data_IF_971444675581
#
_entry.id   IF_971444675581
#
_cell.length_a   1.000
_cell.length_b   1.000
_cell.length_c   1.000
_cell.angle_alpha   90.00
_cell.angle_beta   90.00
_cell.angle_gamma   90.00
#
_symmetry.space_group_name_H-M   'P 1'
#
loop_
_entity.id
_entity.type
_entity.pdbx_description
1 polymer ?
#
# COMPACT_ATOMS: atom_id res chain seq x y z
N UNK A 1 97.79 23.17 -25.02
CA UNK A 1 97.23 24.00 -24.00
C UNK A 1 97.41 23.47 -22.59
N UNK A 2 98.36 23.78 -21.76
CA UNK A 2 98.49 24.79 -20.37
C UNK A 2 97.82 24.03 -19.28
N UNK A 3 98.72 23.39 -18.90
CA UNK A 3 99.50 23.91 -17.28
C UNK A 3 98.61 23.93 -16.35
N UNK A 4 98.83 23.28 -14.80
CA UNK A 4 100.29 23.30 -14.30
C UNK A 4 99.71 21.93 -13.18
N UNK A 5 101.17 21.85 -12.81
CA UNK A 5 101.44 20.74 -11.68
C UNK A 5 102.23 21.62 -10.52
N UNK A 6 101.09 20.50 -9.28
CA UNK A 6 102.54 20.79 -8.35
C UNK A 6 101.10 20.21 -7.24
N UNK A 7 101.91 19.08 -5.98
CA UNK A 7 103.23 18.67 -6.33
C UNK A 7 103.33 17.99 -4.47
N UNK A 8 103.72 16.43 -4.55
CA UNK A 8 104.37 16.04 -3.60
C UNK A 8 103.53 15.45 -2.20
N UNK A 9 104.83 14.50 -0.93
CA UNK A 9 103.95 13.05 -1.04
C UNK A 9 104.26 13.00 0.41
N UNK A 10 103.72 12.11 1.07
CA UNK A 10 103.97 11.13 2.09
C UNK A 10 103.27 11.37 3.26
N UNK A 11 103.23 9.89 3.84
CA UNK A 11 103.32 9.39 4.94
C UNK A 11 101.82 9.14 5.76
N UNK A 12 101.47 7.61 5.70
CA UNK A 12 101.41 6.87 7.28
C UNK A 12 100.51 7.39 8.38
N UNK A 13 99.26 6.68 8.32
CA UNK A 13 98.54 5.96 9.31
C UNK A 13 98.64 5.94 11.12
N UNK A 14 98.21 5.49 12.38
CA UNK A 14 96.96 6.53 12.68
C UNK A 14 97.06 6.35 14.09
N UNK A 15 95.73 6.69 14.81
CA UNK A 15 95.34 6.76 16.39
C UNK A 15 95.47 7.64 17.38
N UNK A 16 94.82 8.32 18.21
CA UNK A 16 94.43 7.77 19.14
C UNK A 16 93.23 9.03 19.80
N UNK A 17 92.48 8.42 20.22
CA UNK A 17 91.34 8.78 20.92
C UNK A 17 92.01 9.44 22.31
N UNK A 18 91.18 10.69 23.15
CA UNK A 18 89.96 10.25 23.65
C UNK A 18 89.07 11.86 24.24
N UNK A 19 87.84 11.47 24.17
CA UNK A 19 86.60 12.55 25.14
C UNK A 19 87.15 12.91 26.52
N UNK A 20 86.76 14.26 26.80
CA UNK A 20 84.99 14.09 26.30
C UNK A 20 84.30 15.66 26.46
N UNK A 21 83.29 15.61 26.84
CA UNK A 21 82.20 16.86 26.83
C UNK A 21 81.05 16.91 26.11
N UNK A 22 79.64 17.13 26.68
CA UNK A 22 79.05 18.13 26.90
C UNK A 22 77.75 17.59 25.33
N UNK A 23 76.56 17.15 26.54
CA UNK A 23 75.32 16.81 26.06
C UNK A 23 74.86 18.14 25.21
N UNK A 24 73.77 17.03 24.10
CA UNK A 24 72.62 17.57 23.82
C UNK A 24 71.48 16.53 23.07
N UNK A 25 70.73 16.28 24.16
CA UNK A 25 69.21 15.09 23.55
C UNK A 25 68.17 16.54 22.86
N UNK A 26 68.28 15.55 21.67
CA UNK A 26 67.09 15.65 20.70
C UNK A 26 66.65 14.53 19.64
N UNK A 27 65.86 13.89 20.21
CA UNK A 27 65.31 12.34 19.62
C UNK A 27 64.12 12.94 18.93
N UNK A 28 64.15 13.33 17.64
CA UNK A 28 62.80 13.57 16.77
C UNK A 28 62.89 12.29 15.73
N UNK A 29 61.74 11.13 17.26
CA UNK A 29 61.30 10.46 16.32
C UNK A 29 60.26 10.54 15.12
N UNK A 30 60.77 10.74 13.84
CA UNK A 30 59.43 10.54 12.98
C UNK A 30 58.46 9.78 12.46
N UNK A 31 57.49 9.64 13.26
CA UNK A 31 56.35 9.28 13.51
C UNK A 31 55.80 8.73 11.79
N UNK A 32 56.16 7.75 11.06
CA UNK A 32 55.27 7.30 10.08
C UNK A 32 54.01 7.48 10.23
N UNK A 33 52.98 8.06 9.71
CA UNK A 33 51.61 8.34 9.70
C UNK A 33 51.24 7.59 8.83
N UNK A 34 51.24 6.20 9.44
CA UNK A 34 50.14 5.09 8.43
C UNK A 34 48.78 5.86 8.11
N UNK A 35 48.36 6.55 6.60
CA UNK A 35 47.45 6.39 6.78
C UNK A 35 46.66 5.23 6.68
N UNK A 36 45.86 5.03 7.26
CA UNK A 36 44.97 3.92 7.38
C UNK A 36 43.46 4.03 5.99
N UNK A 37 43.81 2.81 5.13
CA UNK A 37 42.98 2.80 4.07
C UNK A 37 41.27 3.12 4.45
N UNK A 38 40.76 4.03 4.23
CA UNK A 38 39.41 3.76 4.26
C UNK A 38 38.37 3.08 3.89
N UNK A 39 37.62 1.95 4.97
CA UNK A 39 37.05 1.10 4.96
C UNK A 39 35.56 1.25 4.06
N UNK A 40 36.07 0.63 2.64
CA UNK A 40 34.58 0.59 1.78
C UNK A 40 33.84 -0.25 2.29
N UNK A 41 33.65 -1.04 3.25
CA UNK A 41 32.79 -1.65 4.20
C UNK A 41 31.78 -1.59 4.54
N UNK A 42 31.62 0.09 4.90
CA UNK A 42 30.24 0.12 5.44
C UNK A 42 28.96 0.09 4.69
N UNK A 43 29.23 0.66 3.30
CA UNK A 43 28.41 1.30 2.17
C UNK A 43 28.05 -0.51 2.04
N UNK A 44 28.65 -1.83 1.52
CA UNK A 44 28.42 -2.98 1.64
C UNK A 44 27.68 -3.75 2.28
N UNK A 45 27.94 -3.01 3.86
CA UNK A 45 27.39 -3.75 5.13
C UNK A 45 26.29 -2.90 5.34
N UNK A 46 25.72 -1.71 4.94
CA UNK A 46 24.91 -0.99 5.08
C UNK A 46 23.16 -1.03 4.30
N UNK A 47 24.04 -1.77 2.89
CA UNK A 47 23.08 -1.77 1.63
C UNK A 47 21.46 -2.85 2.26
N UNK A 48 22.75 -4.27 2.58
CA UNK A 48 21.30 -5.06 2.96
C UNK A 48 20.66 -4.63 3.87
N UNK A 49 21.15 -4.06 5.19
CA UNK A 49 19.89 -3.53 5.92
C UNK A 49 18.66 -2.87 5.29
N UNK A 50 19.20 -1.66 4.61
CA UNK A 50 18.56 -0.94 4.17
C UNK A 50 17.22 -1.31 3.15
N UNK A 51 17.67 -2.48 2.80
CA UNK A 51 17.24 -3.50 1.48
C UNK A 51 16.28 -4.26 2.23
N UNK A 52 16.42 -4.83 3.44
CA UNK A 52 15.31 -5.43 4.45
C UNK A 52 14.55 -4.99 5.00
N UNK A 53 14.68 -3.47 5.42
CA UNK A 53 14.00 -2.19 6.12
C UNK A 53 12.51 -2.07 4.98
N UNK A 54 13.32 -2.06 3.82
CA UNK A 54 13.05 -1.54 2.88
C UNK A 54 11.36 -2.16 2.14
N UNK A 55 12.30 -3.70 2.59
CA UNK A 55 11.42 -5.09 2.03
C UNK A 55 10.14 -5.56 3.12
N UNK A 56 10.54 -5.24 4.14
CA UNK A 56 9.88 -5.40 5.30
C UNK A 56 8.57 -4.24 5.05
N UNK A 57 8.99 -2.63 5.19
CA UNK A 57 7.84 -1.82 5.06
C UNK A 57 7.12 -1.67 3.44
N UNK A 58 7.52 -2.54 2.37
CA UNK A 58 6.73 -2.83 1.45
C UNK A 58 5.88 -4.01 1.61
N UNK A 59 6.35 -5.02 2.81
CA UNK A 59 5.49 -6.19 2.89
C UNK A 59 4.27 -5.82 3.82
N UNK A 60 4.60 -4.53 4.92
CA UNK A 60 3.74 -4.22 5.84
C UNK A 60 2.51 -3.13 5.34
N UNK A 61 3.30 -2.46 4.04
CA UNK A 61 2.14 -1.53 3.24
C UNK A 61 1.33 -2.78 2.41
N UNK A 62 1.84 -3.73 1.92
CA UNK A 62 1.22 -4.51 0.88
C UNK A 62 0.06 -5.30 1.45
N UNK A 63 0.75 -6.24 2.69
CA UNK A 63 -0.43 -6.68 3.97
C UNK A 63 -1.22 -6.15 3.99
N UNK A 64 -1.56 -4.68 4.91
CA UNK A 64 -2.04 -4.38 5.32
C UNK A 64 -2.80 -2.84 4.76
N UNK A 65 -1.94 -2.12 3.63
CA UNK A 65 -2.86 -0.74 3.42
C UNK A 65 -3.43 -0.82 2.38
N UNK A 66 -2.82 -1.48 1.18
CA UNK A 66 -2.71 -1.33 -0.20
C UNK A 66 -2.00 -1.95 -0.86
N UNK A 67 -2.52 -2.54 -2.36
CA UNK A 67 -2.05 -3.34 -3.43
C UNK A 67 -2.40 -2.88 -4.58
N UNK A 68 -1.53 -3.00 -6.00
CA UNK A 68 -1.75 -2.88 -7.12
C UNK A 68 -2.24 -4.30 -7.85
N UNK A 69 -3.09 -3.95 -9.03
CA UNK A 69 -3.88 -5.27 -9.26
C UNK A 69 -3.84 -4.57 -10.77
N UNK A 70 -4.04 -5.74 -11.80
CA UNK A 70 -3.66 -5.19 -13.23
C UNK A 70 -5.20 -6.19 -14.00
N UNK A 71 -5.85 -5.55 -14.01
CA UNK A 71 -7.61 -5.84 -14.77
C UNK A 71 -6.91 -6.37 -16.40
N UNK A 72 -7.44 -8.15 -16.16
CA UNK A 72 -6.95 -8.83 -17.50
C UNK A 72 -8.25 -8.98 -18.40
N UNK A 73 -9.31 -8.53 -18.11
CA UNK A 73 -10.74 -8.57 -18.43
C UNK A 73 -11.69 -7.63 -18.49
N UNK A 74 -12.50 -7.33 -19.59
CA UNK A 74 -13.47 -6.67 -19.77
C UNK A 74 -15.03 -6.34 -19.21
N UNK A 75 -15.32 -7.31 -17.82
CA UNK A 75 -16.22 -7.32 -17.37
C UNK A 75 -16.81 -6.19 -16.30
N UNK A 76 -15.80 -5.33 -16.42
CA UNK A 76 -16.10 -4.13 -15.37
C UNK A 76 -16.35 -2.46 -16.43
N UNK A 77 -15.92 -2.77 -17.81
CA UNK A 77 -16.44 -1.98 -19.01
C UNK A 77 -17.75 -1.04 -18.49
N UNK A 78 -17.37 0.20 -18.84
CA UNK A 78 -16.26 0.89 -18.91
C UNK A 78 -15.63 1.24 -17.76
N UNK A 79 -16.24 0.90 -16.12
CA UNK A 79 -15.70 1.79 -15.23
C UNK A 79 -13.99 1.18 -15.60
N UNK A 80 -13.65 -0.21 -15.85
CA UNK A 80 -12.05 -0.53 -15.64
C UNK A 80 -12.50 -1.45 -17.27
N UNK A 81 -10.89 -1.09 -17.81
CA UNK A 81 -10.69 -1.65 -18.72
C UNK A 81 -9.92 -2.29 -18.75
N UNK A 82 -10.18 -3.88 -19.85
CA UNK A 82 -9.81 -4.41 -19.60
C UNK A 82 -9.54 -6.04 -20.74
N UNK A 83 -8.92 -6.26 -21.56
CA UNK A 83 -8.98 -7.23 -22.67
C UNK A 83 -7.81 -8.25 -22.82
N UNK A 84 -7.90 -8.91 -22.96
CA UNK A 84 -6.69 -10.09 -23.51
C UNK A 84 -5.92 -9.63 -24.60
N UNK A 85 -4.33 -9.40 -23.77
CA UNK A 85 -3.21 -8.63 -24.89
C UNK A 85 -3.19 -7.75 -25.07
N UNK A 86 -3.84 -6.64 -24.55
CA UNK A 86 -3.81 -5.52 -24.07
C UNK A 86 -3.25 -5.10 -22.78
N UNK A 87 -2.93 -3.60 -22.88
CA UNK A 87 -2.53 -2.86 -21.08
C UNK A 87 -3.76 -2.00 -21.20
N UNK A 88 -4.57 -3.37 -20.20
CA UNK A 88 -5.71 -3.26 -18.93
C UNK A 88 -4.98 -1.77 -17.91
N UNK A 89 -6.05 -1.52 -17.25
CA UNK A 89 -5.78 -0.95 -16.12
C UNK A 89 -5.17 -1.71 -14.84
N UNK A 90 -4.60 -0.68 -14.31
CA UNK A 90 -4.25 -1.12 -12.48
C UNK A 90 -4.82 -0.58 -11.65
N UNK A 91 -5.30 -1.24 -10.86
CA UNK A 91 -6.29 -0.64 -9.73
C UNK A 91 -5.64 -0.43 -8.23
N UNK A 92 -5.67 0.30 -7.70
CA UNK A 92 -4.70 0.50 -6.30
C UNK A 92 -6.51 -0.08 -5.13
N UNK A 93 -5.80 -1.08 -4.75
CA UNK A 93 -6.71 -1.96 -4.01
C UNK A 93 -6.90 -1.24 -2.23
N UNK A 94 -7.53 -0.58 -1.70
CA UNK A 94 -7.48 -0.12 0.04
C UNK A 94 -8.26 -1.21 0.43
N UNK A 95 -7.41 -1.93 1.62
CA UNK A 95 -8.02 -2.68 2.72
C UNK A 95 -8.42 -1.64 4.14
N UNK A 96 -8.17 -0.77 4.25
CA UNK A 96 -8.60 -0.11 5.16
C UNK A 96 -10.07 0.36 5.66
N UNK A 97 -10.91 0.71 4.74
CA UNK A 97 -12.36 0.38 4.85
C UNK A 97 -12.86 -0.80 5.46
N UNK A 98 -12.36 -1.76 5.23
CA UNK A 98 -12.71 -3.61 5.39
C UNK A 98 -12.46 -3.57 6.55
N UNK A 99 -11.30 -2.98 7.40
CA UNK A 99 -10.88 -3.26 8.72
C UNK A 99 -11.47 -2.98 9.90
N UNK A 100 -12.83 -2.05 9.25
CA UNK A 100 -14.03 -1.34 10.50
C UNK A 100 -15.28 -1.42 10.13
N UNK A 101 -15.40 -1.92 8.52
CA UNK A 101 -16.20 -2.35 8.55
C UNK A 101 -16.64 -2.76 7.08
N UNK A 102 -18.11 -3.42 6.52
CA UNK A 102 -18.54 -4.41 5.54
C UNK A 102 -18.67 -3.50 4.22
N UNK A 103 -18.44 -4.67 3.20
CA UNK A 103 -18.34 -4.07 1.80
C UNK A 103 -19.84 -3.64 1.66
N UNK A 104 -20.21 -2.56 0.87
CA UNK A 104 -21.49 -1.81 0.67
C UNK A 104 -21.80 -2.13 -0.49
N UNK A 105 -22.93 -2.38 -0.65
CA UNK A 105 -23.36 -2.07 -1.84
C UNK A 105 -23.17 -1.08 -2.71
N UNK A 106 -22.56 -0.85 -3.86
CA UNK A 106 -22.19 -0.05 -4.65
C UNK A 106 -20.29 0.24 -4.27
N UNK A 107 -19.73 -0.66 -3.90
CA UNK A 107 -18.09 -0.85 -4.01
C UNK A 107 -17.61 -1.80 -5.10
N UNK A 108 -17.04 -1.10 -5.31
CA UNK A 108 -15.67 -2.16 -6.59
C UNK A 108 -15.01 -2.82 -5.59
N UNK A 109 -14.69 -4.51 -5.72
CA UNK A 109 -13.85 -4.97 -4.79
C UNK A 109 -12.91 -6.11 -5.33
N UNK A 110 -12.23 -6.17 -5.17
CA UNK A 110 -11.32 -7.46 -5.56
C UNK A 110 -11.62 -8.31 -4.40
N UNK A 111 -11.43 -9.95 -4.77
CA UNK A 111 -12.34 -11.03 -4.24
C UNK A 111 -11.61 -12.09 -5.06
N UNK A 112 -10.85 -12.69 -3.84
CA UNK A 112 -10.94 -14.23 -4.31
C UNK A 112 -11.86 -15.28 -4.52
N UNK A 113 -12.34 -15.87 -5.95
CA UNK A 113 -13.51 -16.17 -6.33
C UNK A 113 -13.78 -17.67 -5.40
N UNK A 114 -14.62 -18.36 -5.14
CA UNK A 114 -15.22 -19.21 -5.10
C UNK A 114 -14.83 -20.75 -5.74
N UNK A 115 -14.20 -21.86 -4.79
CA UNK A 115 -13.94 -22.87 -5.48
C UNK A 115 -15.08 -23.70 -6.95
N UNK A 116 -16.26 -22.86 -7.09
CA UNK A 116 -17.08 -22.99 -8.02
C UNK A 116 -17.03 -22.07 -9.05
N UNK A 117 -15.96 -21.52 -8.87
CA UNK A 117 -15.97 -19.84 -10.11
C UNK A 117 -15.25 -20.59 -11.25
N UNK A 118 -15.07 -19.97 -12.13
CA UNK A 118 -14.45 -20.41 -13.55
C UNK A 118 -13.59 -19.17 -14.03
N UNK A 119 -12.09 -19.60 -13.44
CA UNK A 119 -11.32 -18.92 -13.90
C UNK A 119 -11.32 -17.84 -14.98
N UNK A 120 -11.40 -16.49 -15.24
CA UNK A 120 -11.50 -15.48 -16.44
C UNK A 120 -10.11 -15.40 -17.37
N UNK A 121 -9.19 -16.26 -16.69
CA UNK A 121 -8.10 -16.17 -17.32
C UNK A 121 -7.18 -17.30 -16.77
N UNK A 122 -6.50 -18.16 -18.27
CA UNK A 122 -5.73 -19.06 -18.04
C UNK A 122 -4.19 -18.69 -17.65
N UNK A 123 -3.60 -18.39 -16.97
CA UNK A 123 -2.18 -17.68 -16.43
C UNK A 123 -1.06 -18.97 -16.57
N UNK A 124 -0.45 -19.34 -17.47
CA UNK A 124 0.90 -20.25 -17.38
C UNK A 124 1.46 -20.45 -16.23
N UNK A 125 1.57 -21.57 -15.47
CA UNK A 125 2.50 -21.81 -14.48
C UNK A 125 3.72 -21.51 -14.81
N UNK A 126 4.61 -20.87 -14.00
CA UNK A 126 6.34 -20.65 -14.13
C UNK A 126 7.02 -21.98 -14.19
N UNK A 127 8.01 -22.43 -15.67
CA UNK A 127 8.29 -23.37 -15.66
C UNK A 127 9.77 -23.70 -14.72
N UNK A 128 10.04 -22.97 -14.32
CA UNK A 128 11.21 -22.94 -13.18
C UNK A 128 11.20 -21.78 -11.93
N UNK A 129 11.86 -22.20 -10.94
CA UNK A 129 11.67 -21.48 -9.34
C UNK A 129 12.35 -20.11 -9.80
N UNK A 130 13.08 -19.64 -10.82
CA UNK A 130 13.71 -18.33 -10.85
C UNK A 130 12.50 -17.47 -11.75
N UNK A 131 11.90 -18.20 -12.77
CA UNK A 131 10.58 -17.41 -13.09
C UNK A 131 9.50 -17.10 -12.35
N UNK A 132 9.52 -18.06 -11.49
CA UNK A 132 8.36 -18.16 -10.25
C UNK A 132 8.60 -16.70 -9.31
N UNK A 133 10.24 -16.69 -9.00
CA UNK A 133 10.40 -15.31 -8.37
C UNK A 133 10.15 -14.26 -8.90
N UNK A 134 10.23 -14.15 -10.69
CA UNK A 134 10.56 -13.10 -11.65
C UNK A 134 8.62 -12.10 -11.00
N UNK A 135 8.05 -13.65 -11.29
CA UNK A 135 6.54 -13.88 -11.47
C UNK A 135 5.89 -12.77 -10.28
N UNK A 136 6.08 -13.43 -9.01
CA UNK A 136 6.12 -13.11 -8.15
C UNK A 136 6.62 -11.85 -7.76
N UNK A 137 7.36 -11.33 -7.95
CA UNK A 137 7.76 -10.19 -7.79
C UNK A 137 7.03 -8.83 -8.70
N UNK A 138 6.67 -9.47 -10.16
CA UNK A 138 5.92 -8.49 -10.74
C UNK A 138 4.18 -8.80 -10.48
N UNK A 139 3.62 -9.44 -10.17
CA UNK A 139 2.34 -9.40 -9.13
C UNK A 139 2.59 -8.52 -8.18
N UNK A 140 3.42 -8.60 -6.97
CA UNK A 140 3.22 -7.85 -6.17
C UNK A 140 3.83 -6.37 -6.67
N UNK A 141 4.56 -5.65 -7.96
CA UNK A 141 4.54 -4.28 -8.30
C UNK A 141 3.03 -4.08 -8.88
N UNK A 142 2.16 -5.22 -9.55
CA UNK A 142 1.21 -5.13 -9.94
C UNK A 142 1.46 -4.91 -11.75
N UNK A 143 2.84 -5.68 -12.05
CA UNK A 143 3.03 -5.45 -13.30
C UNK A 143 3.03 -6.62 -14.13
N UNK A 144 2.66 -7.53 -13.42
CA UNK A 144 2.22 -8.99 -13.82
C UNK A 144 0.66 -9.42 -13.63
N UNK A 145 0.35 -10.19 -14.23
CA UNK A 145 -1.08 -10.57 -13.95
C UNK A 145 -1.48 -11.38 -12.78
N UNK A 146 -2.66 -10.60 -11.88
CA UNK A 146 -3.00 -11.32 -11.18
C UNK A 146 -3.61 -12.83 -11.00
N UNK A 147 -3.72 -13.57 -9.78
CA UNK A 147 -3.70 -14.60 -9.78
C UNK A 147 -4.88 -15.43 -10.68
N UNK A 148 -4.89 -16.45 -10.93
CA UNK A 148 -5.95 -16.98 -11.65
C UNK A 148 -7.49 -17.16 -11.00
N UNK A 149 -7.88 -16.56 -9.62
CA UNK A 149 -8.70 -16.44 -8.77
C UNK A 149 -8.89 -15.24 -8.43
N UNK A 150 -8.28 -14.51 -9.14
CA UNK A 150 -8.89 -12.61 -8.44
C UNK A 150 -9.52 -12.17 -9.37
N UNK A 151 -10.72 -11.57 -8.61
CA UNK A 151 -11.86 -11.18 -9.57
C UNK A 151 -12.24 -10.25 -9.19
N UNK A 152 -12.30 -8.52 -9.57
CA UNK A 152 -12.81 -8.07 -9.38
C UNK A 152 -14.20 -7.13 -9.65
N UNK A 153 -15.77 -7.35 -9.13
CA UNK A 153 -16.77 -6.79 -9.44
C UNK A 153 -17.19 -6.00 -8.67
N UNK A 154 -18.81 -5.45 -8.93
CA UNK A 154 -19.17 -4.23 -7.49
C UNK A 154 -19.96 -5.18 -6.71
N UNK A 155 -19.94 -4.71 -5.46
CA UNK A 155 -21.17 -4.67 -4.93
C UNK A 155 -22.79 -4.47 -4.98
N UNK A 156 -23.41 -5.76 -5.05
CA UNK A 156 -25.45 -5.27 -5.26
C UNK A 156 -25.73 -5.67 -4.43
N UNK A 157 -25.42 -6.69 -3.41
CA UNK A 157 -26.97 -6.79 -2.35
C UNK A 157 -25.64 -7.64 -1.58
N UNK A 158 -26.04 -7.26 -0.06
CA UNK A 158 -24.66 -7.93 0.90
C UNK A 158 -25.94 -8.76 1.81
N UNK A 159 -25.57 -9.27 3.22
CA UNK A 159 -26.70 -9.66 4.05
C UNK A 159 -27.68 -9.94 4.38
N UNK A 160 -28.64 -10.65 4.17
CA UNK A 160 -30.09 -10.51 4.89
C UNK A 160 -31.09 -9.53 3.57
N UNK A 161 -30.43 -9.03 2.63
CA UNK A 161 -31.24 -9.03 1.22
C UNK A 161 -31.43 -9.70 -0.07
N UNK A 162 -32.52 -9.75 -0.53
CA UNK A 162 -33.19 -10.47 -1.58
C UNK A 162 -32.78 -10.04 -3.12
N UNK A 163 -31.99 -10.55 -3.72
CA UNK A 163 -31.67 -10.02 -4.84
C UNK A 163 -32.35 -10.34 -6.26
N UNK A 164 -32.97 -10.20 -7.57
CA UNK A 164 -33.57 -10.46 -8.22
C UNK A 164 -33.38 -9.78 -9.87
N UNK A 165 -33.32 -10.29 -10.69
CA UNK A 165 -33.61 -9.91 -11.96
C UNK A 165 -34.48 -10.52 -13.20
N UNK A 166 -35.44 -9.49 -13.25
CA UNK A 166 -35.49 -8.15 -13.41
C UNK A 166 -37.01 -7.84 -13.09
N UNK A 167 -36.77 -6.55 -13.11
CA UNK A 167 -38.49 -5.56 -12.82
C UNK A 167 -38.69 -5.58 -14.44
N UNK A 168 -40.12 -4.95 -14.55
CA UNK A 168 -40.33 -4.66 -15.90
C UNK A 168 -40.10 -3.78 -16.89
N UNK A 169 -38.69 -3.24 -16.44
CA UNK A 169 -37.79 -2.47 -17.55
C UNK A 169 -36.23 -2.79 -17.66
N UNK A 170 -36.26 -4.26 -17.09
CA UNK A 170 -34.93 -4.98 -17.21
C UNK A 170 -33.85 -4.39 -15.92
N UNK A 171 -34.61 -3.75 -14.59
CA UNK A 171 -33.64 -3.41 -13.97
C UNK A 171 -33.67 -4.66 -12.58
N UNK A 172 -32.13 -4.39 -12.34
CA UNK A 172 -31.98 -5.51 -11.32
C UNK A 172 -32.91 -4.97 -10.12
N UNK A 173 -33.41 -5.59 -9.26
CA UNK A 173 -33.87 -5.26 -8.08
C UNK A 173 -33.49 -5.72 -6.69
N UNK A 174 -33.50 -5.36 -5.82
CA UNK A 174 -33.00 -5.45 -4.57
C UNK A 174 -34.54 -5.24 -3.31
N UNK A 175 -34.55 -5.99 -2.14
CA UNK A 175 -35.58 -5.78 -1.30
C UNK A 175 -36.97 -5.65 -2.28
N UNK A 176 -37.49 -5.88 -3.51
CA UNK A 176 -38.57 -5.05 -3.87
C UNK A 176 -37.71 -4.19 -4.49
N UNK A 177 -37.02 -3.26 -4.54
CA UNK A 177 -36.82 -1.88 -5.06
C UNK A 177 -35.80 -1.68 -6.35
N UNK A 178 -36.20 -1.52 -7.46
CA UNK A 178 -35.21 -1.10 -8.52
C UNK A 178 -33.92 -0.61 -8.26
N UNK A 179 -32.84 -0.79 -8.32
CA UNK A 179 -31.60 -0.04 -8.36
C UNK A 179 -31.58 0.91 -9.29
N UNK A 180 -30.56 2.29 -8.91
CA UNK A 180 -30.17 3.40 -9.31
C UNK A 180 -28.64 2.78 -10.00
N UNK A 181 -28.45 2.53 -11.05
CA UNK A 181 -27.04 1.84 -12.05
C UNK A 181 -26.71 2.94 -13.29
N UNK A 182 -25.97 3.89 -12.92
CA UNK A 182 -25.47 4.94 -13.55
C UNK A 182 -24.04 4.47 -14.14
N UNK A 183 -23.77 3.32 -13.89
CA UNK A 183 -22.37 2.76 -14.06
C UNK A 183 -22.21 1.76 -15.28
N UNK A 184 -23.63 1.14 -15.48
CA UNK A 184 -24.45 -0.13 -15.97
C UNK A 184 -23.85 -0.02 -17.55
N UNK A 185 -22.68 -0.35 -18.00
CA UNK A 185 -22.41 -0.57 -19.68
C UNK A 185 -22.73 -2.29 -20.07
N UNK A 186 -23.70 -1.69 -21.74
CA UNK A 186 -24.05 -2.81 -22.23
C UNK A 186 -25.54 -4.28 -21.88
N UNK A 187 -26.40 -3.40 -21.55
CA UNK A 187 -27.59 -4.44 -20.80
C UNK A 187 -28.23 -5.44 -21.25
N UNK A 188 -28.07 -5.90 -22.41
CA UNK A 188 -28.82 -6.38 -23.67
C UNK A 188 -28.05 -8.27 -23.95
N UNK A 189 -29.07 -9.10 -24.12
CA UNK A 189 -30.51 -9.38 -24.38
C UNK A 189 -30.76 -9.21 -22.49
N UNK A 190 -32.04 -9.10 -22.14
CA UNK A 190 -32.30 -9.81 -20.68
C UNK A 190 -32.20 -10.83 -20.46
N UNK A 191 -33.04 -11.89 -21.09
CA UNK A 191 -32.83 -13.14 -21.44
C UNK A 191 -31.66 -13.90 -21.18
N UNK A 192 -30.43 -13.57 -21.42
CA UNK A 192 -29.29 -13.98 -20.61
C UNK A 192 -28.84 -13.45 -19.13
N UNK A 193 -29.52 -12.31 -19.08
CA UNK A 193 -29.02 -12.21 -17.99
C UNK A 193 -29.61 -12.56 -16.56
N UNK A 194 -31.53 -12.76 -16.72
CA UNK A 194 -32.41 -12.77 -15.49
C UNK A 194 -31.73 -13.99 -14.98
N UNK A 195 -32.27 -13.91 -13.28
CA UNK A 195 -31.42 -14.94 -12.37
C UNK A 195 -33.59 -14.86 -11.27
N UNK A 196 -33.78 -15.96 -10.64
CA UNK A 196 -34.37 -16.61 -9.86
C UNK A 196 -33.85 -15.25 -8.25
N UNK A 197 -35.27 -15.55 -7.62
CA UNK A 197 -34.73 -14.79 -6.45
C UNK A 197 -33.54 -15.12 -4.91
N UNK A 198 -32.92 -14.28 -5.14
CA UNK A 198 -31.72 -14.54 -4.62
C UNK A 198 -31.76 -14.11 -2.74
N UNK A 199 -31.96 -14.67 -1.85
CA UNK A 199 -31.86 -14.20 -0.15
C UNK A 199 -30.11 -14.85 -0.13
N UNK A 200 -29.40 -13.53 0.10
CA UNK A 200 -27.79 -13.40 0.24
C UNK A 200 -28.14 -13.74 1.25
N UNK A 201 -27.01 -14.87 1.95
CA UNK A 201 -26.53 -15.36 3.40
C UNK A 201 -25.65 -14.45 4.62
N UNK A 202 -26.11 -14.35 5.76
CA UNK A 202 -25.12 -13.34 5.97
C UNK A 202 -23.90 -13.41 6.06
N UNK A 203 -22.83 -12.70 5.90
CA UNK A 203 -21.44 -12.76 5.66
C UNK A 203 -21.14 -12.71 4.58
N UNK A 204 -22.26 -12.70 3.77
CA UNK A 204 -22.25 -13.09 1.73
C UNK A 204 -22.46 -11.68 1.12
N UNK A 205 -21.41 -11.88 0.18
CA UNK A 205 -22.11 -10.96 -0.69
C UNK A 205 -22.39 -10.94 -2.45
N UNK A 206 -23.05 -10.56 -3.02
CA UNK A 206 -23.99 -10.71 -4.09
C UNK A 206 -23.04 -9.64 -4.91
N UNK A 207 -22.27 -10.24 -5.89
CA UNK A 207 -21.64 -9.47 -6.91
C UNK A 207 -22.01 -9.47 -8.36
N UNK A 208 -21.85 -8.22 -9.07
CA UNK A 208 -22.02 -8.12 -10.61
C UNK A 208 -21.00 -7.40 -11.19
N UNK A 209 -20.82 -7.71 -12.75
CA UNK A 209 -19.65 -7.14 -13.41
C UNK A 209 -20.66 -5.85 -13.79
N UNK A 210 -19.65 -4.42 -14.16
CA UNK A 210 -20.73 -3.55 -14.68
C UNK A 210 -20.79 -3.52 -16.03
N UNK A 211 -20.50 -4.21 -17.18
CA UNK A 211 -20.09 -4.79 -18.10
C UNK A 211 -21.10 -6.33 -18.05
N UNK A 212 -22.46 -6.00 -18.15
CA UNK A 212 -23.79 -6.66 -17.91
C UNK A 212 -24.16 -7.77 -19.07
N UNK A 213 -23.72 -7.85 -20.13
CA UNK A 213 -23.80 -8.54 -21.16
C UNK A 213 -22.52 -9.72 -21.25
N UNK A 214 -21.49 -9.26 -20.43
CA UNK A 214 -20.03 -9.88 -20.61
C UNK A 214 -19.32 -10.21 -19.80
N UNK A 215 -20.12 -10.53 -18.45
CA UNK A 215 -19.53 -10.75 -16.93
C UNK A 215 -19.91 -12.05 -16.71
N UNK A 216 -18.79 -12.73 -16.41
CA UNK A 216 -19.20 -13.96 -15.28
C UNK A 216 -19.08 -13.69 -14.19
N UNK A 217 -20.26 -13.78 -13.38
CA UNK A 217 -20.52 -13.20 -11.68
C UNK A 217 -20.99 -13.89 -10.87
N UNK A 218 -21.85 -13.24 -10.03
CA UNK A 218 -23.02 -14.20 -9.19
C UNK A 218 -24.07 -14.71 -9.76
N UNK A 219 -24.33 -14.43 -11.16
CA UNK A 219 -25.15 -14.59 -12.08
C UNK A 219 -25.30 -16.12 -12.88
N UNK A 220 -24.02 -15.86 -13.24
CA UNK A 220 -23.56 -17.05 -13.66
C UNK A 220 -23.71 -18.49 -12.90
N UNK A 221 -23.37 -18.22 -11.23
CA UNK A 221 -23.23 -19.02 -10.77
C UNK A 221 -24.07 -19.25 -9.60
N UNK A 222 -25.46 -19.11 -9.58
CA UNK A 222 -27.03 -19.55 -8.97
C UNK A 222 -26.82 -20.92 -8.36
N UNK A 223 -26.48 -21.65 -9.62
CA UNK A 223 -26.90 -22.83 -9.11
C UNK A 223 -25.58 -23.34 -8.51
N UNK A 224 -24.94 -22.72 -7.62
CA UNK A 224 -23.44 -23.87 -7.36
C UNK A 224 -24.06 -23.94 -5.99
N UNK A 225 -23.02 -24.47 -5.41
CA UNK A 225 -22.86 -24.84 -3.55
C UNK A 225 -23.39 -23.34 -2.89
N UNK A 226 -22.80 -22.32 -3.23
CA UNK A 226 -23.17 -20.84 -2.57
C UNK A 226 -24.22 -20.44 -2.82
N UNK A 227 -24.82 -20.83 -3.61
CA UNK A 227 -25.83 -19.55 -4.77
C UNK A 227 -25.21 -18.49 -5.69
N UNK A 228 -24.02 -18.93 -6.06
CA UNK A 228 -23.35 -17.88 -6.66
C UNK A 228 -23.08 -16.70 -5.72
N UNK A 229 -23.19 -16.44 -4.59
CA UNK A 229 -22.83 -15.47 -3.55
C UNK A 229 -21.18 -15.80 -3.09
N UNK A 230 -20.41 -14.07 -2.60
CA UNK A 230 -18.99 -14.69 -2.38
C UNK A 230 -18.88 -14.57 -0.77
N UNK A 231 -18.32 -14.84 -0.15
CA UNK A 231 -17.41 -14.63 1.41
C UNK A 231 -17.15 -13.26 1.89
N UNK A 232 -17.95 -12.68 2.35
CA UNK A 232 -16.86 -11.29 3.14
C UNK A 232 -15.52 -11.36 3.45
N UNK A 233 -15.18 -12.82 3.88
CA UNK A 233 -13.92 -13.05 4.42
C UNK A 233 -13.09 -13.37 3.02
N UNK A 234 -13.47 -13.34 2.34
CA UNK A 234 -13.25 -14.09 0.63
C UNK A 234 -12.69 -12.52 -0.20
N UNK A 235 -12.93 -10.68 0.44
CA UNK A 235 -12.82 -9.74 -0.55
C UNK A 235 -11.28 -9.57 0.46
N UNK A 236 -10.09 -9.07 -0.96
CA UNK A 236 -9.11 -8.56 -0.60
C UNK A 236 -9.22 -7.07 -0.39
N UNK A 237 -9.57 -6.24 -0.84
CA UNK A 237 -10.35 -4.52 -0.54
C UNK A 237 -11.20 -4.08 -1.79
N UNK A 238 -11.13 -2.98 -1.52
CA UNK A 238 -11.92 -2.00 -2.39
C UNK A 238 -11.20 -1.30 -3.58
N UNK A 239 -11.11 -1.64 -4.61
CA UNK A 239 -10.51 -0.98 -5.87
C UNK A 239 -10.85 0.85 -5.64
N UNK A 240 -9.99 1.70 -5.38
CA UNK A 240 -10.40 2.98 -5.00
C UNK A 240 -10.10 3.77 -6.31
N UNK A 241 -8.96 3.14 -6.83
CA UNK A 241 -7.98 4.48 -7.78
C UNK A 241 -7.05 3.55 -9.08
N UNK A 242 -7.48 4.40 -10.09
CA UNK A 242 -6.35 3.40 -11.72
C UNK A 242 -5.16 4.43 -11.24
N UNK A 243 -4.26 3.67 -11.19
CA UNK A 243 -3.23 4.44 -11.16
C UNK A 243 -2.08 4.05 -12.47
N UNK A 244 -2.70 3.42 -13.01
CA UNK A 244 -1.89 3.20 -14.61
C UNK A 244 -3.22 2.63 -16.29
N UNK A 245 -3.45 3.12 -17.51
CA UNK A 245 -2.63 4.37 -17.40
C UNK A 245 -2.31 5.76 -16.99
N UNK A 246 -1.86 6.43 -17.51
CA UNK A 246 -1.47 7.28 -16.82
C UNK A 246 -2.73 8.55 -17.03
N UNK A 247 -3.00 8.53 -18.36
CA UNK A 247 -4.30 9.15 -18.97
C UNK A 247 -5.33 8.91 -18.32
N UNK A 248 -5.74 7.71 -17.64
CA UNK A 248 -6.92 7.08 -17.25
C UNK A 248 -6.72 7.18 -15.69
N UNK A 249 -5.55 7.82 -15.01
CA UNK A 249 -5.54 8.17 -13.71
C UNK A 249 -6.59 8.71 -12.67
N UNK A 250 -7.45 8.53 -11.80
CA UNK A 250 -8.32 8.60 -11.18
C UNK A 250 -9.13 7.75 -10.05
N UNK A 251 -9.95 8.88 -9.39
CA UNK A 251 -10.45 7.76 -8.68
C UNK A 251 -11.51 7.18 -9.11
N UNK A 252 -12.32 5.91 -8.71
CA UNK A 252 -13.12 4.99 -9.16
C UNK A 252 -14.38 5.15 -8.12
N UNK A 253 -15.46 5.84 -8.71
CA UNK A 253 -16.78 6.09 -7.71
C UNK A 253 -17.45 4.64 -7.27
N UNK A 254 -18.45 4.82 -6.31
CA UNK A 254 -19.18 3.72 -6.15
C UNK A 254 -20.19 4.44 -5.19
N UNK A 255 -21.13 4.71 -6.41
CA UNK A 255 -22.14 5.97 -6.22
C UNK A 255 -23.45 4.71 -4.92
N UNK A 256 -24.17 5.72 -4.78
CA UNK A 256 -25.09 4.46 -3.69
C UNK A 256 -26.27 4.11 -5.01
N UNK A 257 -26.93 2.77 -5.13
CA UNK A 257 -27.07 2.28 -5.52
C UNK A 257 -28.58 1.81 -5.08
N UNK A 258 -28.64 1.73 -3.89
CA UNK A 258 -30.20 1.61 -3.33
C UNK A 258 -30.75 2.83 -2.40
N UNK A 259 -29.77 3.95 -2.43
CA UNK A 259 -31.00 4.97 -2.10
C UNK A 259 -30.55 4.92 -0.29
N UNK A 260 -29.43 4.03 0.00
CA UNK A 260 -29.65 4.01 1.73
C UNK A 260 -29.08 4.91 2.19
N UNK A 261 -28.61 6.06 1.62
CA UNK A 261 -28.23 7.75 2.20
C UNK A 261 -29.00 8.58 2.08
N UNK A 262 -30.34 8.27 1.81
CA UNK A 262 -31.72 9.14 2.17
C UNK A 262 -32.13 8.02 3.16
N UNK A 263 -31.89 6.83 3.55
CA UNK A 263 -32.85 6.22 4.84
C UNK A 263 -32.28 5.87 5.77
N UNK A 264 -31.23 6.87 6.71
CA UNK A 264 -30.66 7.49 7.76
C UNK A 264 -31.77 7.27 8.63
N UNK A 265 -31.84 6.72 9.65
CA UNK A 265 -33.05 7.16 10.73
C UNK A 265 -33.41 8.72 11.02
N UNK A 266 -34.57 9.17 11.24
CA UNK A 266 -34.95 9.96 11.53
C UNK A 266 -34.75 9.72 12.92
N UNK A 267 -33.73 9.84 13.91
CA UNK A 267 -33.19 9.44 14.87
C UNK A 267 -31.98 8.93 16.16
N UNK A 268 -31.40 10.48 15.57
CA UNK A 268 -30.28 10.88 16.59
C UNK A 268 -29.98 12.80 16.28
N UNK A 269 -30.77 13.22 16.94
CA UNK A 269 -31.13 14.86 16.93
C UNK A 269 -31.35 15.20 18.74
N UNK A 270 -30.29 14.73 19.00
CA UNK A 270 -30.45 16.02 20.57
C UNK A 270 -31.54 15.80 21.40
N UNK A 271 -31.53 15.63 22.84
CA UNK A 271 -32.25 16.00 23.69
C UNK A 271 -31.49 17.21 24.07
N UNK A 272 -32.41 18.23 23.74
CA UNK A 272 -32.14 19.83 25.04
C UNK A 272 -32.40 20.82 24.15
N UNK A 273 -33.92 21.06 24.76
CA UNK A 273 -34.04 22.17 25.11
C UNK A 273 -33.10 23.22 25.82
N UNK A 274 -32.71 23.73 25.08
CA UNK A 274 -31.81 25.36 25.70
C UNK A 274 -32.62 26.30 25.47
N UNK A 275 -34.01 26.77 25.92
CA UNK A 275 -34.09 28.40 25.85
C UNK A 275 -32.73 29.56 25.99
N UNK A 276 -33.26 30.55 25.10
CA UNK A 276 -31.77 31.48 25.16
C UNK A 276 -32.61 32.43 26.32
N UNK A 277 -31.76 32.53 27.35
CA UNK A 277 -31.65 33.64 28.67
C UNK A 277 -30.96 34.23 28.34
N UNK A 278 -30.91 35.41 27.99
CA UNK A 278 -30.25 37.01 27.67
C UNK A 278 -29.93 37.19 28.80
N UNK A 279 -28.53 38.00 29.10
CA UNK A 279 -27.63 38.46 30.36
C UNK A 279 -26.67 37.83 31.35
N UNK A 280 -25.54 38.47 30.96
CA UNK A 280 -24.50 39.19 32.06
C UNK A 280 -23.33 39.04 32.17
N UNK A 281 -22.06 39.36 31.44
CA UNK A 281 -20.91 39.89 32.02
C UNK A 281 -20.24 39.50 33.22
N UNK A 282 -19.15 39.04 33.52
CA UNK A 282 -18.70 39.53 34.65
C UNK A 282 -17.31 39.42 34.27
N UNK A 283 -16.70 40.66 34.30
CA UNK A 283 -15.08 40.53 33.79
C UNK A 283 -14.85 40.00 35.05
N UNK A 284 -13.50 39.05 35.24
CA UNK A 284 -12.61 38.64 36.32
C UNK A 284 -11.76 38.03 36.25
N UNK A 285 -10.27 37.93 36.20
CA UNK A 285 -8.86 37.58 36.33
C UNK A 285 -9.13 36.06 36.29
N UNK A 286 -8.09 35.89 35.26
CA UNK A 286 -7.28 34.37 36.24
C UNK A 286 -6.30 33.84 35.01
N UNK A 287 -5.16 34.84 34.59
CA UNK A 287 -3.65 34.53 34.41
C UNK A 287 -3.07 33.50 35.12
N UNK A 288 -2.76 32.57 34.62
CA UNK A 288 -1.22 31.57 34.92
C UNK A 288 -1.29 30.35 34.37
N UNK A 289 -0.42 29.85 33.47
CA UNK A 289 0.06 28.25 33.69
C UNK A 289 0.17 28.29 32.14
N UNK A 290 1.12 29.17 31.14
CA UNK A 290 2.19 28.43 30.08
C UNK A 290 3.49 28.65 30.67
N UNK A 291 4.53 28.04 29.92
CA UNK A 291 6.00 28.33 30.09
C UNK A 291 6.01 27.17 31.15
N UNK A 292 7.46 26.82 30.91
CA UNK A 292 7.67 25.22 30.31
C UNK A 292 8.61 24.07 30.79
N UNK A 293 8.33 23.02 30.24
CA UNK A 293 9.52 21.87 30.57
C UNK A 293 10.76 22.13 30.64
N UNK A 294 11.08 23.39 30.25
CA UNK A 294 12.42 23.26 30.10
C UNK A 294 13.33 23.77 31.41
N UNK A 295 12.51 24.56 32.66
CA UNK A 295 13.30 24.38 33.75
C UNK A 295 13.18 23.32 34.87
N UNK A 296 12.71 22.23 34.55
CA UNK A 296 12.36 21.16 34.84
C UNK A 296 13.80 19.91 34.53
N UNK A 297 13.85 20.11 32.99
CA UNK A 297 14.95 19.48 32.73
C UNK A 297 16.50 19.97 33.17
N UNK A 298 16.36 21.25 33.35
CA UNK A 298 17.78 21.83 34.29
C UNK A 298 17.77 21.15 35.31
N UNK A 299 17.44 21.83 35.74
CA UNK A 299 16.97 20.67 37.53
C UNK A 299 17.98 19.31 37.40
N UNK A 300 17.63 18.44 36.75
CA UNK A 300 18.10 17.03 36.35
C UNK A 300 19.45 17.25 36.49
N UNK A 301 19.62 18.23 35.32
CA UNK A 301 21.42 17.79 35.03
C UNK A 301 22.59 18.07 35.81
N UNK A 302 21.97 19.16 37.00
CA UNK A 302 22.53 19.63 38.07
C UNK A 302 22.72 18.86 39.21
N UNK A 303 22.27 17.75 39.32
CA UNK A 303 22.55 16.80 40.49
C UNK A 303 23.14 15.05 39.68
N UNK A 304 23.63 15.39 38.96
CA UNK A 304 24.30 14.58 38.21
C UNK A 304 26.26 14.88 37.88
N UNK A 305 26.26 15.54 38.13
CA UNK A 305 28.38 16.62 38.48
C UNK A 305 28.12 16.21 39.82
N UNK A 306 27.85 16.30 41.23
CA UNK A 306 28.48 16.68 42.37
C UNK A 306 28.45 14.90 43.02
N UNK A 307 28.85 14.14 42.48
CA UNK A 307 28.95 12.70 43.08
C UNK A 307 29.98 11.78 42.00
N UNK A 308 31.21 12.04 42.29
CA UNK A 308 31.75 11.41 41.38
C UNK A 308 33.07 11.84 40.83
#
# INVERSE_FOLDING_TARGET
MSSDRSGGPADVVPGDEPQPGAEHAGRRSGRRRRERPEQKSSLLRELPVLLLVAFVLALVVKTFFAQAFFIPSGSMEQTLHGCPGCTGDRVLVNKIPYWFGEPEPGDIVVFQGPDTWVPEVEVQDPSNWLTGALLWLGRTVGVAPPSEDDYVKRVIATGGQTVECCDGEGRVVVDGQPLDEPYVYEDTPRESRAFAPVTVPEGRLWVMGDHRSASADSRSHVGDRYSGTVAVDDVIGKAALIVWPVDRFGTLDDPDIQGTQAAAPPGAGAVGTATPVASALPLAAGVTGALPVTAWLRRRRSRRAGSG
#
